data_IF_670804232089
#
_entry.id   IF_670804232089
#
_cell.length_a   1.000
_cell.length_b   1.000
_cell.length_c   1.000
_cell.angle_alpha   90.00
_cell.angle_beta   90.00
_cell.angle_gamma   90.00
#
_symmetry.space_group_name_H-M   'P 1'
#
loop_
_entity.id
_entity.type
_entity.pdbx_description
1 polymer ?
#
# COMPACT_ATOMS: atom_id res chain seq x y z
N UNK A 1 16.91 15.11 -8.56
CA UNK A 1 15.49 14.11 -7.60
C UNK A 1 15.23 13.24 -8.74
N UNK A 2 15.05 12.08 -8.92
CA UNK A 2 15.19 10.84 -9.53
C UNK A 2 13.66 11.08 -10.36
N UNK A 3 13.65 10.61 -11.48
CA UNK A 3 12.43 10.47 -12.35
C UNK A 3 12.18 9.38 -12.42
N UNK A 4 11.10 8.91 -11.23
CA UNK A 4 10.33 7.61 -10.76
C UNK A 4 9.22 7.54 -12.06
N UNK A 5 8.76 8.18 -13.35
CA UNK A 5 8.13 8.09 -14.17
C UNK A 5 8.55 6.94 -14.87
N UNK A 6 9.77 7.04 -15.29
CA UNK A 6 11.33 7.06 -16.17
C UNK A 6 10.99 5.68 -15.29
N UNK A 7 11.38 5.49 -14.46
CA UNK A 7 12.18 4.03 -13.52
C UNK A 7 10.89 3.09 -13.40
N UNK A 8 9.86 3.48 -13.48
CA UNK A 8 8.40 2.60 -13.41
C UNK A 8 7.16 2.58 -14.65
N UNK A 9 8.35 2.80 -16.06
CA UNK A 9 7.93 2.91 -17.51
C UNK A 9 7.20 1.77 -17.44
N UNK A 10 7.88 0.53 -17.28
CA UNK A 10 7.42 -0.76 -17.63
C UNK A 10 6.60 -1.51 -17.11
N UNK A 11 6.46 -1.05 -15.43
CA UNK A 11 5.47 -1.75 -14.98
C UNK A 11 4.21 -1.39 -15.41
N UNK A 12 3.36 -2.42 -15.64
CA UNK A 12 2.05 -2.35 -15.65
C UNK A 12 1.12 -2.25 -14.65
N UNK A 13 0.56 -0.66 -14.95
CA UNK A 13 -0.56 -0.54 -13.33
C UNK A 13 -1.95 -0.53 -13.77
N UNK A 14 -2.68 -0.92 -12.69
CA UNK A 14 -3.97 -0.74 -12.59
C UNK A 14 -4.56 -0.38 -12.62
N UNK A 15 -5.07 0.70 -14.01
CA UNK A 15 -5.89 2.38 -14.47
C UNK A 15 -7.09 1.64 -14.27
N UNK A 16 -8.01 2.65 -14.02
CA UNK A 16 -9.75 2.21 -13.63
C UNK A 16 -10.47 1.83 -14.87
N UNK A 17 -9.59 2.44 -16.28
CA UNK A 17 -10.30 2.24 -17.43
C UNK A 17 -9.75 0.75 -17.19
N UNK A 18 -9.13 0.18 -17.45
CA UNK A 18 -8.29 -1.16 -16.92
C UNK A 18 -9.40 -2.58 -16.65
N UNK A 19 -9.93 -1.96 -15.86
CA UNK A 19 -11.57 -3.01 -15.39
C UNK A 19 -12.48 -3.30 -15.91
N UNK A 20 -12.84 -1.94 -16.72
CA UNK A 20 -13.80 -1.95 -17.79
C UNK A 20 -13.36 -2.15 -18.87
N UNK A 21 -12.55 -2.12 -19.29
CA UNK A 21 -11.81 -2.93 -20.05
C UNK A 21 -11.92 -4.91 -20.23
N UNK A 22 -11.20 -5.26 -19.40
CA UNK A 22 -10.80 -6.11 -18.69
C UNK A 22 -12.17 -7.22 -18.73
N UNK A 23 -13.21 -6.17 -17.97
CA UNK A 23 -14.74 -6.70 -18.07
C UNK A 23 -15.42 -6.62 -19.38
N UNK A 24 -15.14 -5.89 -20.42
CA UNK A 24 -15.75 -5.75 -21.82
C UNK A 24 -15.00 -6.81 -22.72
N UNK A 25 -13.80 -7.04 -22.11
CA UNK A 25 -13.21 -7.74 -23.21
C UNK A 25 -13.44 -9.44 -22.79
N UNK A 26 -13.96 -9.95 -21.73
CA UNK A 26 -14.32 -10.86 -20.80
C UNK A 26 -12.71 -11.57 -20.46
N UNK A 27 -11.61 -10.64 -20.16
CA UNK A 27 -10.12 -10.72 -19.76
C UNK A 27 -10.42 -10.57 -17.93
N UNK A 28 -9.76 -12.00 -17.00
CA UNK A 28 -9.91 -11.87 -16.15
C UNK A 28 -8.58 -11.13 -15.51
N UNK A 29 -8.49 -10.71 -13.99
CA UNK A 29 -7.46 -10.08 -13.75
C UNK A 29 -6.21 -10.21 -13.81
N UNK A 30 -5.23 -9.52 -14.37
CA UNK A 30 -4.00 -9.99 -14.72
C UNK A 30 -2.62 -10.08 -13.94
N UNK A 31 -1.50 -10.35 -13.78
CA UNK A 31 -0.73 -9.94 -12.91
C UNK A 31 -0.01 -8.45 -13.53
N UNK A 32 -0.43 -7.35 -12.88
CA UNK A 32 -0.21 -6.17 -12.99
C UNK A 32 -0.07 -5.92 -11.65
N UNK A 33 0.50 -4.33 -10.81
CA UNK A 33 0.41 -3.67 -10.00
C UNK A 33 -0.75 -2.78 -9.88
N UNK A 34 -1.34 -3.11 -8.88
CA UNK A 34 -3.23 -2.41 -8.32
C UNK A 34 -3.06 -1.37 -7.92
N UNK A 35 -2.49 -0.64 -8.61
CA UNK A 35 -1.92 0.60 -8.07
C UNK A 35 -2.49 1.68 -9.14
N UNK A 36 -2.78 2.66 -8.85
CA UNK A 36 -2.62 3.90 -9.86
C UNK A 36 -1.21 4.43 -9.95
N UNK A 37 -1.09 4.85 -11.33
CA UNK A 37 0.59 4.87 -11.36
C UNK A 37 1.43 6.20 -10.54
N UNK A 38 0.26 6.96 -10.94
CA UNK A 38 0.24 8.68 -10.37
C UNK A 38 0.74 8.96 -8.69
N UNK A 39 -0.36 7.58 -7.95
CA UNK A 39 -0.27 7.46 -6.62
C UNK A 39 1.27 6.70 -6.29
N UNK A 40 1.70 6.01 -7.42
CA UNK A 40 2.60 4.90 -6.69
C UNK A 40 3.54 6.19 -6.92
N UNK A 41 3.79 6.79 -8.02
CA UNK A 41 5.16 7.81 -8.34
C UNK A 41 5.42 8.57 -6.85
N UNK A 42 4.23 9.03 -6.31
CA UNK A 42 3.98 9.65 -4.90
C UNK A 42 4.38 8.88 -4.13
N UNK A 43 3.81 7.77 -3.57
CA UNK A 43 4.89 6.66 -2.88
C UNK A 43 5.86 6.64 -3.19
N UNK A 44 6.78 6.77 -4.42
CA UNK A 44 8.24 6.33 -4.54
C UNK A 44 8.83 7.84 -4.04
N UNK A 45 8.31 9.36 -4.14
CA UNK A 45 8.74 10.36 -4.37
C UNK A 45 8.52 10.67 -1.91
N UNK A 46 7.66 10.17 -1.72
CA UNK A 46 7.72 9.80 -0.13
C UNK A 46 8.87 8.96 0.11
N UNK A 47 9.34 7.72 0.00
CA UNK A 47 9.65 6.94 0.19
C UNK A 47 11.55 7.88 -0.26
N UNK A 48 11.65 8.03 -1.06
CA UNK A 48 13.10 8.94 -1.69
C UNK A 48 13.06 10.13 -0.25
N UNK A 49 12.45 10.88 0.01
CA UNK A 49 12.28 12.09 0.60
C UNK A 49 12.74 12.02 2.03
N UNK A 50 11.62 10.97 2.81
CA UNK A 50 11.73 10.33 3.92
C UNK A 50 13.17 9.22 4.01
N UNK A 51 13.92 8.93 3.26
CA UNK A 51 15.21 7.98 3.87
C UNK A 51 14.31 6.79 4.01
N UNK A 52 13.57 5.83 3.20
CA UNK A 52 12.86 5.04 3.61
C UNK A 52 13.84 3.22 3.62
N UNK A 53 14.52 2.84 4.17
CA UNK A 53 15.11 1.81 4.15
C UNK A 53 14.76 0.12 4.54
N UNK A 54 13.66 0.48 4.75
CA UNK A 54 13.18 -0.65 5.89
C UNK A 54 11.79 -0.69 5.08
N UNK A 55 10.62 -1.97 4.39
CA UNK A 55 9.63 -2.07 3.77
C UNK A 55 8.83 -3.48 4.14
N UNK A 56 7.59 -3.38 4.85
CA UNK A 56 6.30 -4.51 4.76
C UNK A 56 5.34 -4.22 4.03
N UNK A 57 5.42 -4.93 3.22
CA UNK A 57 4.28 -5.26 2.24
C UNK A 57 2.78 -5.93 3.07
N UNK A 58 1.45 -5.72 3.49
CA UNK A 58 0.52 -6.35 3.95
C UNK A 58 -0.82 -6.57 3.02
N UNK A 59 -0.84 -7.89 2.17
CA UNK A 59 -1.42 -8.07 1.06
C UNK A 59 -0.75 -7.67 -0.02
N UNK A 60 0.12 -8.66 -0.83
CA UNK A 60 0.97 -8.29 -1.63
C UNK A 60 0.39 -8.76 -3.70
N UNK A 61 -0.58 -9.59 -3.36
CA UNK A 61 -1.21 -9.80 -4.74
C UNK A 61 -0.26 -10.71 -5.25
N UNK A 62 0.16 -10.72 -6.53
CA UNK A 62 0.90 -11.23 -7.16
C UNK A 62 2.47 -11.01 -6.86
N UNK A 63 2.72 -9.90 -6.32
CA UNK A 63 4.22 -9.70 -5.72
C UNK A 63 4.93 -8.48 -6.58
N UNK A 64 3.99 -7.97 -7.28
CA UNK A 64 4.43 -7.02 -8.30
C UNK A 64 4.69 -5.67 -7.37
N UNK A 65 4.04 -5.06 -6.60
CA UNK A 65 4.32 -3.74 -5.89
C UNK A 65 5.55 -4.09 -5.20
N UNK A 66 5.80 -4.74 -4.39
CA UNK A 66 6.70 -4.78 -3.37
C UNK A 66 8.37 -5.53 -4.28
N UNK A 67 8.13 -6.02 -5.20
CA UNK A 67 9.13 -6.55 -6.60
C UNK A 67 9.73 -4.95 -6.96
N UNK A 68 8.94 -4.17 -7.45
CA UNK A 68 9.27 -2.66 -8.14
C UNK A 68 9.87 -2.04 -7.27
N UNK A 69 9.10 -1.89 -6.03
CA UNK A 69 10.19 -1.00 -5.13
C UNK A 69 11.34 -1.23 -4.45
N UNK A 70 11.54 -2.80 -4.35
CA UNK A 70 12.20 -3.20 -4.10
C UNK A 70 13.53 -2.83 -5.02
N UNK A 71 12.98 -3.17 -6.26
CA UNK A 71 13.90 -2.95 -7.34
C UNK A 71 14.42 -0.87 -7.65
N UNK A 72 13.72 -0.53 -7.32
CA UNK A 72 13.68 0.91 -7.35
C UNK A 72 14.76 1.60 -6.08
N UNK A 73 14.33 1.14 -4.57
CA UNK A 73 15.01 1.69 -3.75
C UNK A 73 15.73 0.85 -2.94
N UNK A 74 16.10 -0.72 -3.52
CA UNK A 74 17.13 -1.57 -2.33
C UNK A 74 17.32 -1.36 -1.66
N UNK A 75 16.08 -1.68 -0.71
CA UNK A 75 15.75 -1.63 0.87
C UNK A 75 16.62 -2.47 1.51
N UNK A 76 17.51 -2.77 2.48
CA UNK A 76 17.74 -2.87 3.54
C UNK A 76 17.41 -4.02 4.25
N UNK A 77 16.16 -4.10 4.11
CA UNK A 77 15.32 -5.00 4.78
C UNK A 77 13.62 -4.80 3.80
N UNK A 78 13.34 -5.97 3.01
CA UNK A 78 12.30 -6.17 2.64
C UNK A 78 11.20 -7.19 3.36
N UNK A 79 9.77 -6.86 3.55
CA UNK A 79 9.25 -7.79 3.97
C UNK A 79 7.73 -7.98 3.65
N UNK A 80 7.14 -8.92 3.56
CA UNK A 80 5.68 -9.15 3.18
C UNK A 80 5.14 -10.58 3.85
N UNK A 81 3.53 -10.02 3.53
CA UNK A 81 2.34 -10.96 4.44
C UNK A 81 1.47 -11.39 3.08
N UNK A 82 1.28 -12.37 3.00
CA UNK A 82 0.18 -12.95 2.06
C UNK A 82 -0.40 -14.09 2.50
N UNK A 83 -2.13 -13.94 2.53
CA UNK A 83 -2.65 -15.34 2.85
C UNK A 83 -2.78 -16.55 1.87
N UNK A 84 -2.64 -16.01 0.19
CA UNK A 84 -2.24 -16.79 -0.76
C UNK A 84 -3.37 -16.19 -1.88
N UNK A 85 -4.44 -15.25 -1.63
CA UNK A 85 -5.59 -14.79 -2.28
C UNK A 85 -5.25 -14.76 -3.66
N UNK A 86 -4.10 -14.37 -4.39
CA UNK A 86 -3.46 -14.31 -5.87
C UNK A 86 -4.03 -15.74 -6.52
N UNK A 87 -3.25 -16.89 -5.49
CA UNK A 87 -3.19 -18.04 -5.98
C UNK A 87 -4.15 -18.81 -5.84
N UNK A 88 -5.47 -18.56 -5.14
CA UNK A 88 -6.68 -19.59 -5.51
C UNK A 88 -7.37 -18.93 -6.49
N UNK A 89 -6.74 -17.77 -7.25
CA UNK A 89 -7.32 -17.25 -8.51
C UNK A 89 -6.39 -17.81 -9.69
N UNK A 90 -5.75 -18.56 -9.28
CA UNK A 90 -4.64 -18.96 -10.33
C UNK A 90 -3.19 -18.57 -10.86
N UNK A 91 -2.58 -17.22 -10.12
CA UNK A 91 -1.86 -16.17 -10.34
C UNK A 91 -0.54 -17.39 -9.39
N UNK A 92 0.77 -16.56 -9.44
CA UNK A 92 2.10 -17.07 -8.64
C UNK A 92 2.55 -15.58 -8.02
N UNK A 93 2.29 -16.06 -6.61
CA UNK A 93 2.98 -14.91 -5.42
C UNK A 93 4.53 -14.92 -5.93
N UNK A 94 5.49 -13.36 -6.42
CA UNK A 94 6.74 -13.80 -6.61
C UNK A 94 7.01 -12.42 -6.34
N UNK A 95 7.90 -12.44 -5.30
CA UNK A 95 8.67 -11.61 -4.38
C UNK A 95 10.27 -11.78 -4.59
N UNK A 96 10.98 -10.71 -4.58
CA UNK A 96 12.29 -10.82 -4.64
C UNK A 96 12.75 -11.74 -3.49
N UNK A 97 13.97 -12.58 -3.74
CA UNK A 97 14.56 -13.38 -3.16
C UNK A 97 14.99 -13.65 -1.73
N UNK A 98 15.35 -12.22 -1.35
CA UNK A 98 15.58 -11.62 -0.18
C UNK A 98 14.42 -11.77 0.92
N UNK A 99 12.92 -11.20 0.04
CA UNK A 99 11.84 -10.74 0.92
C UNK A 99 11.57 -11.82 1.91
N UNK A 100 11.89 -11.41 3.30
CA UNK A 100 10.95 -12.37 4.54
C UNK A 100 9.83 -12.24 4.38
N UNK A 101 9.41 -14.04 4.31
CA UNK A 101 7.87 -13.48 3.27
C UNK A 101 7.39 -14.50 4.67
N UNK A 102 6.02 -14.01 5.36
CA UNK A 102 4.80 -14.42 6.07
C UNK A 102 3.48 -14.70 5.23
N UNK A 103 3.70 -16.36 5.16
CA UNK A 103 2.29 -17.50 4.63
C UNK A 103 1.20 -17.01 5.66
N UNK A 104 0.36 -16.67 5.52
CA UNK A 104 -0.57 -16.03 6.66
C UNK A 104 -1.61 -14.98 7.22
N UNK A 105 -2.19 -14.84 7.46
CA UNK A 105 -3.02 -14.12 8.26
C UNK A 105 -2.55 -12.88 8.92
N UNK A 106 -2.46 -11.75 8.82
CA UNK A 106 -1.91 -11.09 9.31
C UNK A 106 -2.46 -10.30 10.47
N UNK A 107 -3.71 -10.99 11.09
CA UNK A 107 -4.34 -11.49 12.31
C UNK A 107 -3.75 -12.15 13.28
N UNK A 108 -2.86 -12.87 12.62
CA UNK A 108 -2.64 -13.86 13.97
C UNK A 108 -1.75 -13.93 14.60
N UNK A 109 -1.83 -14.74 15.78
CA UNK A 109 -0.51 -14.82 16.69
C UNK A 109 0.70 -15.25 16.05
N UNK A 110 1.09 -15.88 15.13
CA UNK A 110 2.04 -16.74 14.13
C UNK A 110 2.33 -14.93 13.72
N UNK A 111 1.69 -14.35 12.86
CA UNK A 111 1.95 -13.29 11.98
C UNK A 111 2.45 -12.01 13.13
N UNK A 112 1.97 -11.90 14.40
CA UNK A 112 2.72 -10.91 15.50
C UNK A 112 4.10 -11.54 16.12
N UNK A 113 4.59 -12.72 16.05
CA UNK A 113 5.43 -13.62 16.67
C UNK A 113 6.60 -13.14 15.69
N UNK A 114 6.29 -13.39 14.16
CA UNK A 114 7.37 -12.95 12.99
C UNK A 114 7.35 -11.45 12.66
N UNK A 115 6.17 -11.18 12.78
CA UNK A 115 6.68 -9.64 12.85
C UNK A 115 7.56 -8.81 14.17
N UNK A 116 7.33 -9.36 15.27
CA UNK A 116 8.28 -8.89 16.54
C UNK A 116 9.83 -8.85 15.93
N UNK A 117 10.12 -10.15 15.11
CA UNK A 117 11.34 -10.61 14.53
C UNK A 117 12.04 -9.53 13.67
N UNK A 118 10.84 -9.53 12.51
CA UNK A 118 11.62 -8.33 11.96
C UNK A 118 11.83 -6.70 12.60
N UNK A 119 12.10 -6.48 14.05
CA UNK A 119 12.40 -5.49 14.36
C UNK A 119 12.05 -4.04 13.97
N UNK A 120 12.11 -2.72 13.89
CA UNK A 120 11.80 -1.72 12.89
C UNK A 120 11.57 -2.17 11.58
N UNK A 121 10.85 -1.60 11.19
CA UNK A 121 10.27 -1.27 9.67
C UNK A 121 9.75 0.40 9.44
N UNK A 122 10.56 0.96 8.46
CA UNK A 122 10.41 2.42 8.84
C UNK A 122 9.08 2.60 7.85
N UNK A 123 8.63 1.93 6.81
CA UNK A 123 7.29 1.91 6.06
C UNK A 123 6.52 0.90 5.78
N UNK A 124 5.21 0.20 6.72
CA UNK A 124 4.50 -0.79 6.01
C UNK A 124 3.12 -0.30 5.28
N UNK A 125 3.09 -0.86 4.36
CA UNK A 125 1.93 -0.64 3.63
C UNK A 125 0.89 -1.70 3.91
N UNK A 126 -0.47 -0.94 4.19
CA UNK A 126 -1.54 -2.59 4.43
C UNK A 126 -2.34 -2.03 3.19
N UNK A 127 -2.45 -3.52 2.52
CA UNK A 127 -3.35 -3.40 1.28
C UNK A 127 -3.56 -4.83 1.15
N UNK A 128 -4.67 -5.66 1.87
CA UNK A 128 -5.37 -6.60 2.05
C UNK A 128 -6.49 -6.87 1.68
N UNK A 129 -7.27 -6.62 3.39
CA UNK A 129 -8.44 -7.21 2.98
C UNK A 129 -9.28 -5.71 3.50
N UNK A 130 -10.03 -5.13 2.66
CA UNK A 130 -10.18 -4.28 2.96
C UNK A 130 -11.57 -4.01 3.73
N UNK A 131 -12.36 -4.28 4.27
CA UNK A 131 -12.89 -4.67 5.24
C UNK A 131 -12.92 -3.87 6.52
N UNK A 132 -13.81 -2.96 7.07
CA UNK A 132 -13.23 -2.52 7.71
C UNK A 132 -12.76 -2.43 9.12
N UNK A 133 -12.89 -3.82 9.56
CA UNK A 133 -12.68 -4.16 10.96
C UNK A 133 -11.03 -4.98 10.82
N UNK A 134 -11.06 -5.67 9.19
CA UNK A 134 -9.79 -5.95 9.04
C UNK A 134 -8.63 -4.52 9.04
N UNK A 135 -8.88 -3.72 7.93
CA UNK A 135 -8.06 -2.66 8.16
C UNK A 135 -7.70 -1.96 9.61
N UNK A 136 -8.75 -1.71 10.44
CA UNK A 136 -9.00 -1.67 11.52
C UNK A 136 -7.99 -2.14 12.53
N UNK A 137 -7.88 -3.91 12.14
CA UNK A 137 -6.90 -4.84 13.11
C UNK A 137 -5.34 -4.19 12.46
N UNK A 138 -5.46 -4.60 11.62
CA UNK A 138 -4.05 -4.49 11.01
C UNK A 138 -3.45 -3.74 11.29
N UNK A 139 -4.06 -2.34 11.11
CA UNK A 139 -3.75 -1.00 11.67
C UNK A 139 -3.04 -1.28 13.41
N UNK A 140 -3.91 -1.81 14.16
CA UNK A 140 -3.94 -1.44 15.49
C UNK A 140 -2.48 -3.07 16.12
N UNK A 141 -2.50 -3.68 14.82
CA UNK A 141 -1.34 -4.66 15.16
C UNK A 141 0.06 -4.28 14.84
N UNK A 142 -0.04 -3.38 13.39
CA UNK A 142 1.28 -3.17 13.28
C UNK A 142 1.75 -1.57 14.03
N UNK A 143 0.79 -0.75 14.75
CA UNK A 143 1.19 0.24 15.29
C UNK A 143 1.63 -0.24 16.56
N UNK A 144 1.39 -1.36 17.20
CA UNK A 144 2.39 -1.89 18.78
C UNK A 144 3.85 -2.50 17.89
N UNK A 145 4.10 -2.33 16.61
CA UNK A 145 5.50 -2.71 16.21
C UNK A 145 6.46 -1.40 16.20
N UNK A 146 7.90 -1.72 16.33
CA UNK A 146 8.48 -0.18 15.96
C UNK A 146 8.49 0.19 14.31
N UNK A 147 8.13 1.35 14.01
CA UNK A 147 7.58 1.74 12.84
C UNK A 147 7.74 3.32 12.05
N UNK A 148 7.95 3.94 11.37
CA UNK A 148 7.96 5.50 11.09
C UNK A 148 6.81 5.84 10.53
N UNK A 149 6.37 4.97 9.23
CA UNK A 149 4.75 5.07 8.30
C UNK A 149 4.24 3.93 8.67
N UNK A 150 2.58 3.75 8.71
CA UNK A 150 2.13 3.24 8.51
C UNK A 150 0.72 3.44 7.19
N UNK A 151 1.64 2.83 5.56
CA UNK A 151 0.13 3.52 4.28
C UNK A 151 -0.56 2.57 4.38
N UNK A 152 -1.68 2.92 4.06
CA UNK A 152 -3.02 2.37 3.35
C UNK A 152 -3.24 2.43 2.00
N UNK A 153 -3.50 1.49 1.48
CA UNK A 153 -4.04 1.84 0.35
C UNK A 153 -5.45 2.02 -0.38
N UNK A 154 -6.53 2.72 -1.06
CA UNK A 154 -8.26 2.44 -1.30
C UNK A 154 -8.23 3.34 -0.55
N UNK A 155 -7.73 4.97 0.17
CA UNK A 155 -8.00 5.72 1.03
C UNK A 155 -9.56 6.40 0.37
N UNK A 156 -9.65 6.30 -0.89
CA UNK A 156 -10.50 7.14 -1.64
C UNK A 156 -11.25 6.42 -2.51
N UNK A 157 -11.25 5.08 -1.95
CA UNK A 157 -11.93 4.13 -2.92
C UNK A 157 -13.07 4.05 -2.94
N UNK A 158 -14.17 4.15 -3.91
CA UNK A 158 -15.32 4.40 -4.26
C UNK A 158 -16.17 3.20 -4.28
N UNK A 159 -15.68 2.29 -4.34
CA UNK A 159 -16.59 0.64 -4.85
C UNK A 159 -16.55 0.49 -3.23
N UNK A 160 -17.75 -0.46 -2.89
CA UNK A 160 -18.25 -0.97 -1.74
C UNK A 160 -17.15 -1.71 -1.04
N UNK A 161 -16.30 -2.41 -2.13
CA UNK A 161 -15.35 -3.33 -2.13
C UNK A 161 -14.41 -2.40 -0.67
N UNK A 162 -13.74 -1.52 -1.75
CA UNK A 162 -13.01 -0.38 -1.29
C UNK A 162 -13.43 0.66 0.39
N UNK A 163 -14.61 0.30 0.61
CA UNK A 163 -15.28 1.76 1.08
C UNK A 163 -14.77 1.12 2.93
N UNK A 164 -14.33 0.24 3.40
CA UNK A 164 -14.07 0.30 4.56
C UNK A 164 -12.86 0.62 5.04
N UNK A 165 -11.59 1.06 3.64
CA UNK A 165 -10.68 1.53 4.10
C UNK A 165 -10.96 3.51 4.15
N UNK A 166 -11.55 3.45 3.19
CA UNK A 166 -12.05 5.11 3.56
C UNK A 166 -13.08 5.51 4.34
N UNK A 167 -13.66 4.33 4.93
CA UNK A 167 -13.97 4.31 6.56
C UNK A 167 -13.33 5.07 7.65
N UNK A 168 -12.40 3.98 7.72
CA UNK A 168 -11.42 3.70 8.75
C UNK A 168 -10.22 4.76 8.64
N UNK A 169 -9.74 4.77 7.48
CA UNK A 169 -8.64 6.41 6.95
C UNK A 169 -9.61 7.34 7.54
N UNK A 170 -10.88 7.91 7.41
CA UNK A 170 -11.69 9.15 7.78
C UNK A 170 -12.25 9.10 8.77
N UNK A 171 -11.94 7.95 10.15
CA UNK A 171 -12.35 8.28 11.16
C UNK A 171 -11.09 7.80 12.05
N UNK A 172 -9.86 7.74 11.46
CA UNK A 172 -8.40 8.25 12.45
C UNK A 172 -7.94 9.37 12.34
N UNK A 173 -8.38 9.99 13.66
CA UNK A 173 -8.47 11.47 14.34
C UNK A 173 -6.67 11.57 14.82
N UNK A 174 -6.02 10.27 14.87
CA UNK A 174 -4.58 10.38 15.43
C UNK A 174 -3.66 10.39 14.87
N UNK A 175 -2.39 11.25 15.23
CA UNK A 175 -1.38 11.39 14.57
C UNK A 175 -1.49 12.47 13.81
N UNK A 176 -0.19 11.95 12.36
CA UNK A 176 -0.02 12.60 11.59
C UNK A 176 -0.07 12.00 10.26
N UNK A 177 -1.29 12.73 9.07
CA UNK A 177 -1.78 12.27 8.08
C UNK A 177 -1.30 12.73 6.80
N UNK A 178 -0.89 11.99 5.53
CA UNK A 178 -0.61 12.72 4.67
C UNK A 178 -1.26 12.26 3.38
N UNK A 179 -1.79 12.17 2.52
CA UNK A 179 -2.21 11.88 1.57
C UNK A 179 -2.00 12.26 0.19
N UNK A 180 -1.65 10.54 -0.28
CA UNK A 180 -1.42 11.06 -2.19
C UNK A 180 -2.14 10.37 -3.03
N UNK A 181 -2.99 11.51 -3.23
CA UNK A 181 -4.28 11.43 -3.98
C UNK A 181 -3.48 11.96 -5.38
N UNK A 182 -4.16 11.41 -6.52
CA UNK A 182 -3.74 11.62 -7.45
C UNK A 182 -4.64 11.36 -8.90
N UNK A 183 -4.60 12.68 -9.69
CA UNK A 183 -5.68 11.76 -11.01
C UNK A 183 -5.07 11.09 -12.20
N UNK A 184 -6.46 9.89 -12.13
CA UNK A 184 -6.04 9.00 -13.45
C UNK A 184 -5.71 9.51 -14.94
N UNK A 185 -4.60 10.28 -14.77
CA UNK A 185 -4.20 10.87 -16.27
C UNK A 185 -4.38 9.48 -17.27
N UNK A 186 -3.69 8.62 -17.51
CA UNK A 186 -3.70 8.20 -18.41
C UNK A 186 -4.95 7.60 -18.76
N UNK A 187 -5.67 7.69 -17.90
CA UNK A 187 -7.69 7.39 -18.46
C UNK A 187 -8.27 8.73 -18.63
N UNK A 188 -7.80 9.44 -18.37
CA UNK A 188 -8.17 11.19 -18.79
C UNK A 188 -9.65 11.37 -17.75
N UNK A 189 -9.22 10.94 -16.31
CA UNK A 189 -10.38 10.97 -15.21
C UNK A 189 -9.08 11.72 -13.99
N UNK A 190 -9.69 13.23 -14.09
CA UNK A 190 -9.38 14.24 -13.16
C UNK A 190 -9.46 14.33 -11.67
N UNK A 191 -9.70 12.85 -11.55
CA UNK A 191 -9.83 12.41 -10.00
C UNK A 191 -9.23 11.35 -9.49
N UNK A 192 -8.75 11.09 -8.10
CA UNK A 192 -8.79 10.02 -7.68
C UNK A 192 -9.33 8.90 -7.63
N UNK A 193 -9.54 7.13 -7.85
CA UNK A 193 -10.42 6.66 -6.89
C UNK A 193 -10.03 5.78 -6.25
N UNK A 194 -8.63 5.41 -5.53
CA UNK A 194 -7.99 4.52 -4.86
C UNK A 194 -7.28 5.81 -3.97
N UNK A 195 -5.94 6.02 -3.88
CA UNK A 195 -5.88 6.91 -3.37
C UNK A 195 -4.67 6.03 -2.01
N UNK A 196 -3.14 6.78 -1.49
CA UNK A 196 -2.73 6.22 -0.79
C UNK A 196 -2.88 7.09 0.45
N UNK A 197 -2.89 6.43 1.68
CA UNK A 197 -2.71 7.36 2.85
C UNK A 197 -1.58 7.10 3.95
N UNK A 198 -0.91 7.89 4.49
CA UNK A 198 0.31 7.90 4.85
C UNK A 198 0.29 8.32 6.58
N UNK A 199 -0.01 7.35 7.50
CA UNK A 199 -0.23 7.67 8.59
C UNK A 199 1.46 7.67 9.80
N UNK A 200 1.75 8.76 10.43
CA UNK A 200 2.86 8.41 11.27
C UNK A 200 2.25 9.05 12.34
N UNK A 201 3.26 8.91 14.02
CA UNK A 201 3.16 9.37 15.25
C UNK A 201 3.88 10.63 15.15
N UNK A 202 4.66 11.56 14.20
CA UNK A 202 5.65 12.09 14.43
C UNK A 202 5.33 13.15 13.05
N UNK A 203 5.45 14.63 13.05
CA UNK A 203 4.96 15.13 11.88
C UNK A 203 6.21 14.24 9.74
N UNK A 204 5.39 14.59 9.39
CA UNK A 204 5.83 14.43 8.19
C UNK A 204 6.64 15.29 7.73
N UNK A 205 7.62 15.48 6.58
CA UNK A 205 7.96 16.84 6.46
C UNK A 205 7.15 16.89 5.36
N UNK A 206 6.51 18.25 5.64
CA UNK A 206 5.67 18.93 4.51
C UNK A 206 4.19 17.72 4.60
N UNK A 207 3.87 17.19 5.96
CA UNK A 207 2.46 16.59 6.32
C UNK A 207 1.43 17.86 7.19
N UNK A 208 0.11 17.90 7.03
CA UNK A 208 -0.40 18.86 7.44
C UNK A 208 -0.88 17.86 8.92
N UNK A 209 -0.64 18.81 10.04
CA UNK A 209 -1.29 18.25 11.34
C UNK A 209 -3.07 18.42 10.96
N UNK A 210 -3.61 17.28 11.81
CA UNK A 210 -4.79 17.47 11.91
C UNK A 210 -5.22 18.55 12.36
N UNK A 211 -6.38 19.29 11.76
CA UNK A 211 -6.89 20.64 12.32
C UNK A 211 -7.37 20.28 13.63
N UNK A 212 -6.82 20.59 14.62
CA UNK A 212 -7.34 20.84 16.16
C UNK A 212 -9.17 21.38 16.11
N UNK A 213 -9.97 20.69 16.41
CA UNK A 213 -10.98 20.92 16.78
C UNK A 213 -11.04 21.39 18.02
N UNK A 214 -11.08 22.86 18.02
CA UNK A 214 -11.15 23.60 19.23
C UNK A 214 -12.39 23.40 19.76
N UNK A 215 -12.31 22.99 20.84
CA UNK A 215 -13.93 22.81 21.78
C UNK A 215 -14.36 24.41 22.47
#
# INVERSE_FOLDING_TARGET
>A
MRDFRAELRDEPCWDLGTEAIFAARGEALDDRVLQNREELIGLCELIEREGVRSYLEIGVWTGRLVSALHRVFRFDLVAACDHGWAEQLGFEIRVPLETRFFRGDSGSAEFRRWRAELGHIDLVLIDADHRYHAVRRDFAVNRGFPHRFLAFHDIRGARPQTAGVRRFWDELDEGFKLEIVRPHRELGIDRSLMGIGVWSRIPLVNGHAPASISS
#
